data_IF_555837210839
#
_entry.id   IF_555837210839
#
_cell.length_a   1.000
_cell.length_b   1.000
_cell.length_c   1.000
_cell.angle_alpha   90.00
_cell.angle_beta   90.00
_cell.angle_gamma   90.00
#
_symmetry.space_group_name_H-M   'P 1'
#
loop_
_entity.id
_entity.type
_entity.pdbx_description
1 polymer ?
#
# COMPACT_ATOMS: atom_id res chain seq x y z
N UNK A 1 -41.00 62.75 -3.34
CA UNK A 1 -40.09 63.62 -2.43
C UNK A 1 -39.93 62.04 -1.49
N UNK A 2 -38.14 61.66 -1.64
CA UNK A 2 -37.67 60.34 -0.82
C UNK A 2 -37.78 59.12 -1.69
N UNK A 3 -37.12 58.75 -2.70
CA UNK A 3 -35.77 58.50 -2.21
C UNK A 3 -35.47 57.42 -1.16
N UNK A 4 -35.02 56.06 -1.23
CA UNK A 4 -34.44 55.26 -1.05
C UNK A 4 -34.40 54.19 -1.64
N UNK A 5 -33.20 54.07 -2.63
CA UNK A 5 -32.40 52.35 -3.05
C UNK A 5 -32.57 51.50 -1.76
N UNK A 6 -32.29 50.22 -2.39
CA UNK A 6 -31.38 49.31 -1.76
C UNK A 6 -32.05 48.44 -0.66
N UNK A 7 -32.67 47.16 -1.51
CA UNK A 7 -32.02 45.61 -0.75
C UNK A 7 -32.40 44.84 -1.87
N UNK A 8 -31.82 44.88 -3.19
CA UNK A 8 -31.25 43.80 -4.02
C UNK A 8 -29.73 43.30 -3.11
N UNK A 9 -29.61 42.50 -3.84
CA UNK A 9 -28.53 41.57 -2.42
C UNK A 9 -28.86 40.77 -1.02
N UNK A 10 -29.86 40.07 -1.02
CA UNK A 10 -29.04 39.07 0.24
C UNK A 10 -29.18 37.45 -0.31
N UNK A 11 -29.03 37.25 -1.48
CA UNK A 11 -28.34 36.61 -2.27
C UNK A 11 -26.77 36.31 -1.96
N UNK A 12 -26.31 36.54 -0.84
CA UNK A 12 -24.79 36.45 -0.25
C UNK A 12 -24.50 35.00 0.41
N UNK A 13 -23.50 34.37 -0.21
CA UNK A 13 -22.97 33.25 0.24
C UNK A 13 -23.63 32.21 1.48
N UNK A 14 -24.63 30.68 0.42
CA UNK A 14 -24.31 29.84 -0.17
C UNK A 14 -22.30 29.89 0.20
N UNK A 15 -21.81 30.10 1.30
CA UNK A 15 -20.65 29.34 1.72
C UNK A 15 -21.35 28.05 2.24
N UNK A 16 -21.52 26.98 1.74
CA UNK A 16 -20.88 25.64 1.56
C UNK A 16 -19.52 25.39 1.26
N UNK A 17 -18.64 26.07 2.54
CA UNK A 17 -17.86 25.12 2.25
C UNK A 17 -17.53 24.11 1.80
N UNK A 18 -17.06 23.50 0.56
CA UNK A 18 -17.26 22.55 -0.07
C UNK A 18 -16.24 21.76 1.29
N UNK A 19 -16.46 21.40 2.22
CA UNK A 19 -15.49 20.85 3.15
C UNK A 19 -14.94 20.06 2.10
N UNK A 20 -13.43 20.11 1.90
CA UNK A 20 -12.84 19.34 0.79
C UNK A 20 -12.48 17.79 1.75
N UNK A 21 -13.39 17.17 0.95
CA UNK A 21 -14.15 15.42 1.27
C UNK A 21 -12.51 15.39 1.88
N UNK A 22 -12.23 14.86 3.09
CA UNK A 22 -11.31 14.23 3.73
C UNK A 22 -11.10 12.97 3.28
N UNK A 23 -10.59 12.06 2.64
CA UNK A 23 -10.26 10.96 2.41
C UNK A 23 -10.80 10.21 3.43
N UNK A 24 -11.58 9.03 3.23
CA UNK A 24 -12.28 8.16 4.20
C UNK A 24 -11.07 7.38 4.52
N UNK A 25 -10.00 7.40 3.85
CA UNK A 25 -8.94 6.19 4.11
C UNK A 25 -7.36 6.84 3.45
N UNK A 26 -6.59 6.66 4.15
CA UNK A 26 -5.26 7.06 3.78
C UNK A 26 -4.71 6.27 3.93
N UNK A 27 -3.49 5.79 2.72
CA UNK A 27 -2.51 4.99 3.05
C UNK A 27 -0.95 5.58 2.24
N UNK A 28 -0.65 5.44 3.24
CA UNK A 28 0.99 6.12 3.67
C UNK A 28 2.32 5.07 3.61
N UNK A 29 3.12 5.44 3.02
CA UNK A 29 4.24 4.10 2.95
C UNK A 29 5.63 4.58 3.93
N UNK A 30 5.51 3.76 4.98
CA UNK A 30 6.47 4.10 6.21
C UNK A 30 8.01 3.55 6.00
N UNK A 31 8.24 2.44 5.72
CA UNK A 31 9.50 1.88 5.45
C UNK A 31 9.18 0.74 4.50
N UNK A 32 10.94 0.76 4.03
CA UNK A 32 11.28 -0.40 2.72
C UNK A 32 12.67 -1.00 3.41
N UNK A 33 11.85 -2.29 2.99
CA UNK A 33 13.41 -2.99 3.65
C UNK A 33 13.64 -4.27 2.62
N UNK A 34 14.74 -4.87 2.68
CA UNK A 34 15.60 -5.93 1.63
C UNK A 34 15.53 -6.75 2.22
N UNK A 35 15.31 -8.17 1.91
CA UNK A 35 15.72 -9.09 2.27
C UNK A 35 16.59 -9.85 1.51
N UNK A 36 17.65 -10.21 1.81
CA UNK A 36 18.85 -10.53 0.80
C UNK A 36 19.84 -11.80 0.93
N UNK A 37 19.61 -12.45 2.34
CA UNK A 37 20.11 -13.45 2.29
C UNK A 37 19.07 -14.44 2.24
N UNK A 38 20.11 -15.80 1.95
CA UNK A 38 19.07 -17.42 1.58
C UNK A 38 18.52 -17.73 3.32
N UNK A 39 17.62 -18.23 3.26
CA UNK A 39 17.18 -19.29 4.66
C UNK A 39 17.10 -20.59 4.19
N UNK A 40 17.67 -21.19 5.24
CA UNK A 40 17.75 -22.76 4.67
C UNK A 40 16.69 -23.31 4.87
N UNK A 41 15.26 -23.00 4.58
CA UNK A 41 14.06 -23.09 4.48
C UNK A 41 13.13 -23.46 3.53
N UNK A 42 11.74 -23.96 3.63
CA UNK A 42 10.78 -23.02 2.20
C UNK A 42 10.54 -21.92 2.56
N UNK A 43 10.91 -20.97 1.56
CA UNK A 43 10.74 -19.51 1.66
C UNK A 43 10.80 -19.21 -0.12
N UNK A 44 10.56 -17.99 0.07
CA UNK A 44 10.70 -17.15 -1.48
C UNK A 44 12.41 -17.05 -1.31
N UNK A 45 12.62 -16.75 -2.46
CA UNK A 45 14.19 -16.70 -2.76
C UNK A 45 14.31 -15.34 -2.78
N UNK A 46 15.66 -14.59 -2.19
CA UNK A 46 15.81 -13.59 -2.28
C UNK A 46 16.37 -13.12 -3.73
N UNK A 47 16.67 -11.66 -3.96
CA UNK A 47 16.29 -10.13 -3.35
C UNK A 47 14.89 -10.16 -2.64
N UNK A 48 14.11 -9.93 -1.98
CA UNK A 48 12.53 -9.73 -2.21
C UNK A 48 12.78 -8.32 -1.41
N UNK A 49 11.96 -7.66 -1.70
CA UNK A 49 11.88 -5.87 -1.05
C UNK A 49 10.25 -5.98 -0.39
N UNK A 50 10.57 -5.17 0.96
CA UNK A 50 9.63 -5.52 1.34
C UNK A 50 8.54 -3.84 1.43
N UNK A 51 7.52 -3.54 1.66
CA UNK A 51 7.21 -1.94 1.61
C UNK A 51 6.30 -2.08 2.63
N UNK A 52 6.28 -1.53 3.66
CA UNK A 52 5.53 -1.16 5.06
C UNK A 52 4.78 0.10 4.42
N UNK A 53 3.06 -0.22 5.05
CA UNK A 53 2.31 0.68 4.92
C UNK A 53 1.78 0.94 6.55
N UNK A 54 1.07 2.23 6.60
CA UNK A 54 0.22 2.74 7.13
C UNK A 54 -1.23 2.73 6.60
N UNK A 55 -2.46 2.04 6.71
CA UNK A 55 -3.48 2.19 6.38
C UNK A 55 -4.45 3.04 7.40
N UNK A 56 -4.76 3.75 7.30
CA UNK A 56 -5.60 4.59 8.08
C UNK A 56 -7.24 4.65 7.52
N UNK A 57 -8.09 4.28 8.78
CA UNK A 57 -9.31 4.32 8.65
C UNK A 57 -9.56 6.23 9.37
N UNK A 58 -10.04 6.91 8.36
CA UNK A 58 -10.75 7.99 8.92
C UNK A 58 -12.31 7.90 9.17
N UNK A 59 -12.66 6.96 8.72
CA UNK A 59 -14.57 7.01 8.66
C UNK A 59 -15.11 6.12 9.98
N UNK A 60 -16.64 6.17 9.62
CA UNK A 60 -17.47 5.91 11.25
C UNK A 60 -17.46 4.47 10.64
N UNK A 61 -16.84 3.53 9.29
CA UNK A 61 -17.55 2.78 8.77
C UNK A 61 -16.06 1.58 8.75
N UNK A 62 -16.25 0.24 9.05
CA UNK A 62 -15.10 -0.70 8.59
C UNK A 62 -14.91 -1.04 7.12
N UNK A 63 -14.10 -0.70 7.37
CA UNK A 63 -12.82 -0.85 5.50
C UNK A 63 -12.33 -2.09 5.58
N UNK A 64 -11.67 -2.18 4.58
CA UNK A 64 -11.34 -3.84 4.28
C UNK A 64 -10.11 -3.49 3.40
N UNK A 65 -9.03 -4.37 3.20
CA UNK A 65 -8.03 -4.19 2.80
C UNK A 65 -7.75 -5.71 1.89
N UNK A 66 -7.44 -5.41 0.41
CA UNK A 66 -6.61 -7.14 -0.50
C UNK A 66 -5.85 -6.29 -1.27
N UNK A 67 -4.73 -6.80 -1.56
CA UNK A 67 -4.07 -7.14 -2.55
C UNK A 67 -3.35 -8.66 -2.94
N UNK A 68 -3.51 -9.30 -2.45
CA UNK A 68 -3.55 -10.96 -3.15
C UNK A 68 -4.13 -11.36 -3.26
N UNK A 69 -3.92 -12.11 -4.59
CA UNK A 69 -5.20 -13.31 -4.92
C UNK A 69 -5.56 -14.52 -3.61
N UNK A 70 -6.57 -14.52 -2.77
CA UNK A 70 -6.25 -15.44 -2.51
C UNK A 70 -6.20 -17.03 -2.47
N UNK A 71 -5.19 -17.59 -2.16
CA UNK A 71 -5.06 -19.26 -2.78
C UNK A 71 -6.60 -20.39 -2.17
N UNK A 72 -7.33 -19.63 -1.75
CA UNK A 72 -8.81 -20.74 -1.53
C UNK A 72 -10.04 -20.01 -2.75
N UNK A 73 -10.24 -18.79 -3.18
CA UNK A 73 -11.10 -18.05 -4.08
C UNK A 73 -10.21 -17.80 -5.15
N UNK A 74 -8.93 -17.98 -5.44
CA UNK A 74 -8.27 -16.81 -6.70
C UNK A 74 -8.91 -15.87 -7.13
N UNK A 75 -9.79 -15.43 -6.37
CA UNK A 75 -10.50 -14.36 -6.81
C UNK A 75 -10.41 -12.73 -6.32
N UNK A 76 -9.13 -12.23 -5.50
CA UNK A 76 -9.22 -11.02 -4.70
C UNK A 76 -8.70 -10.02 -6.57
N UNK A 77 -9.33 -9.54 -6.54
CA UNK A 77 -9.44 -8.40 -7.90
C UNK A 77 -8.44 -7.06 -7.43
N UNK A 78 -8.95 -6.83 -6.18
CA UNK A 78 -7.80 -5.99 -5.67
C UNK A 78 -6.87 -5.55 -5.64
N UNK A 79 -6.02 -4.10 -6.04
CA UNK A 79 -4.49 -4.39 -6.80
C UNK A 79 -4.08 -3.19 -5.79
N UNK A 80 -2.51 -3.39 -5.36
CA UNK A 80 -1.44 -2.58 -5.14
C UNK A 80 -0.68 -2.00 -5.96
N UNK A 81 -0.44 -1.47 -6.47
CA UNK A 81 0.30 -1.11 -7.90
C UNK A 81 1.80 -0.24 -7.64
N UNK A 82 3.29 -0.61 -7.67
CA UNK A 82 3.93 0.25 -8.25
C UNK A 82 3.96 0.66 -9.53
N UNK A 83 3.58 1.83 -9.67
CA UNK A 83 3.71 2.26 -11.15
C UNK A 83 5.31 3.34 -11.85
N UNK A 84 6.17 2.43 -12.03
CA UNK A 84 7.38 3.44 -12.61
C UNK A 84 7.02 4.63 -14.11
N UNK A 85 7.13 5.87 -13.69
CA UNK A 85 6.50 6.72 -14.49
C UNK A 85 7.61 7.29 -15.31
N UNK A 86 8.98 6.61 -15.46
CA UNK A 86 9.81 7.17 -16.63
C UNK A 86 9.70 5.90 -17.35
N UNK A 87 9.59 4.72 -16.54
CA UNK A 87 9.64 3.70 -17.60
C UNK A 87 8.66 3.28 -18.55
N UNK A 88 7.53 3.68 -17.93
CA UNK A 88 5.98 2.95 -18.04
C UNK A 88 5.71 1.49 -17.83
N UNK A 89 6.08 0.91 -16.47
CA UNK A 89 6.09 -0.23 -16.10
C UNK A 89 5.20 -0.47 -14.93
N UNK A 90 4.91 -1.21 -14.59
CA UNK A 90 4.00 -1.75 -13.41
C UNK A 90 4.66 -3.08 -12.54
N UNK A 91 4.44 -3.16 -11.58
CA UNK A 91 4.55 -4.19 -10.79
C UNK A 91 3.56 -4.60 -9.40
N UNK A 92 3.13 -5.30 -9.58
CA UNK A 92 1.94 -5.57 -8.15
C UNK A 92 2.82 -5.87 -7.08
N UNK A 93 1.93 -5.01 -5.65
CA UNK A 93 2.61 -5.32 -4.26
C UNK A 93 1.68 -5.99 -3.45
N UNK A 94 2.02 -7.37 -3.27
CA UNK A 94 1.01 -8.17 -2.52
C UNK A 94 0.97 -8.46 -1.42
N UNK A 95 0.14 -7.92 -0.63
CA UNK A 95 -0.30 -7.41 1.33
C UNK A 95 -0.61 -9.23 1.28
N UNK A 96 0.29 -10.17 1.96
CA UNK A 96 -0.40 -11.32 2.75
C UNK A 96 -1.49 -10.95 3.27
N UNK A 97 -1.84 -10.31 4.24
CA UNK A 97 -3.25 -9.91 5.57
C UNK A 97 -4.40 -9.36 4.63
N UNK A 98 -5.39 -9.59 5.10
CA UNK A 98 -6.43 -9.62 4.88
C UNK A 98 -7.37 -9.17 6.32
N UNK A 99 -6.63 -7.57 6.33
CA UNK A 99 -6.96 -6.87 7.46
C UNK A 99 -8.80 -6.46 7.50
N UNK A 100 -9.48 -6.23 8.69
CA UNK A 100 -10.47 -5.53 8.53
C UNK A 100 -10.31 -3.92 9.67
N UNK A 101 -10.13 -3.06 8.81
CA UNK A 101 -9.84 -1.72 9.41
C UNK A 101 -10.88 -0.94 10.18
N UNK A 102 -10.81 -0.93 11.53
CA UNK A 102 -12.11 -0.36 12.27
C UNK A 102 -12.04 1.46 11.64
N UNK A 103 -13.38 1.73 12.74
CA UNK A 103 -13.31 3.18 12.53
C UNK A 103 -12.28 3.53 12.98
N UNK A 104 -11.70 4.75 12.78
CA UNK A 104 -10.72 5.87 13.35
C UNK A 104 -9.67 5.23 13.70
N UNK A 105 -8.64 3.80 12.65
CA UNK A 105 -8.09 3.29 13.70
C UNK A 105 -6.59 3.01 12.50
N UNK A 106 -5.50 2.94 13.04
CA UNK A 106 -4.52 2.73 11.71
C UNK A 106 -4.29 1.12 12.08
N UNK A 107 -4.05 0.73 10.63
CA UNK A 107 -3.40 -0.74 10.48
C UNK A 107 -1.98 -0.78 9.75
N UNK A 108 -0.96 -1.45 10.31
CA UNK A 108 0.08 -1.54 9.53
C UNK A 108 -0.20 -2.89 8.46
N UNK A 109 0.20 -2.62 6.76
CA UNK A 109 0.28 -3.53 5.69
C UNK A 109 1.90 -3.59 5.41
N UNK A 110 2.10 -4.80 5.28
CA UNK A 110 3.21 -5.47 4.56
C UNK A 110 3.09 -5.83 3.14
N UNK A 111 3.74 -5.14 2.03
CA UNK A 111 3.60 -5.82 0.97
C UNK A 111 4.85 -5.98 0.34
N UNK A 112 4.91 -7.19 -0.32
CA UNK A 112 6.04 -7.72 -0.88
C UNK A 112 6.26 -7.61 -2.30
N UNK A 113 7.88 -7.79 -2.86
CA UNK A 113 7.50 -7.65 -4.29
C UNK A 113 9.06 -8.61 -4.30
N UNK A 114 9.08 -9.81 -5.33
CA UNK A 114 10.48 -10.49 -5.70
C UNK A 114 10.91 -9.68 -6.54
N UNK A 115 12.00 -9.24 -6.52
CA UNK A 115 12.74 -8.63 -7.42
C UNK A 115 13.34 -9.38 -8.37
N UNK A 116 13.58 -10.96 -8.56
CA UNK A 116 13.89 -11.66 -9.47
C UNK A 116 12.56 -11.95 -10.61
N UNK A 117 11.23 -12.32 -10.12
CA UNK A 117 9.82 -12.20 -10.86
C UNK A 117 9.62 -10.64 -11.77
N UNK A 118 10.75 -9.42 -11.02
CA UNK A 118 10.16 -8.37 -11.52
C UNK A 118 11.70 -7.57 -12.41
N UNK A 119 12.45 -8.50 -12.07
CA UNK A 119 14.25 -8.03 -12.75
C UNK A 119 14.14 -7.22 -13.45
N UNK A 120 13.03 -7.21 -14.99
CA UNK A 120 13.01 -5.80 -16.03
C UNK A 120 12.66 -4.55 -15.09
N UNK A 121 11.91 -4.32 -14.34
CA UNK A 121 11.10 -3.70 -13.51
C UNK A 121 12.37 -2.44 -12.28
N UNK A 122 13.41 -3.26 -12.25
CA UNK A 122 14.16 -2.57 -11.43
C UNK A 122 15.67 -2.58 -12.56
N UNK A 123 15.50 -3.06 -13.74
CA UNK A 123 16.94 -3.34 -14.44
C UNK A 123 17.85 -4.31 -14.06
N UNK A 124 17.33 -5.18 -13.06
CA UNK A 124 18.63 -6.27 -13.11
C UNK A 124 19.01 -7.72 -13.85
N UNK A 125 19.79 -7.70 -14.07
CA UNK A 125 19.85 -8.92 -15.27
C UNK A 125 19.92 -9.91 -14.86
N UNK A 126 19.45 -11.11 -15.64
CA UNK A 126 19.75 -12.68 -15.09
C UNK A 126 20.49 -13.07 -14.25
N UNK A 127 22.07 -12.52 -14.76
CA UNK A 127 22.69 -12.95 -14.57
C UNK A 127 22.87 -12.40 -12.70
N UNK A 128 22.84 -11.52 -12.58
CA UNK A 128 22.99 -11.04 -11.06
C UNK A 128 21.91 -12.36 -10.13
N UNK A 129 21.12 -12.98 -10.41
CA UNK A 129 20.49 -13.86 -9.74
C UNK A 129 21.18 -15.11 -9.56
N UNK A 130 22.56 -15.08 -10.26
CA UNK A 130 22.98 -16.48 -10.39
C UNK A 130 23.40 -16.92 -8.68
N UNK A 131 23.43 -15.73 -8.05
CA UNK A 131 23.89 -16.19 -6.46
C UNK A 131 22.78 -16.42 -5.75
N UNK A 132 22.92 -16.72 -4.78
CA UNK A 132 21.57 -16.55 -3.52
C UNK A 132 22.34 -15.86 -2.16
N UNK A 133 23.28 -15.42 -1.67
CA UNK A 133 23.51 -14.34 -1.07
C UNK A 133 23.65 -13.11 -1.90
N UNK A 134 23.04 -11.39 -1.62
CA UNK A 134 23.10 -10.83 -1.73
C UNK A 134 23.25 -9.28 -0.42
N UNK A 135 23.90 -10.12 0.31
CA UNK A 135 23.79 -9.14 1.40
C UNK A 135 24.81 -8.07 1.38
N UNK A 136 26.25 -8.74 0.58
CA UNK A 136 27.23 -7.63 -0.39
C UNK A 136 26.61 -6.55 -1.00
N UNK A 137 25.43 -6.96 -1.93
CA UNK A 137 24.62 -6.05 -2.71
C UNK A 137 24.17 -4.85 -2.33
N UNK A 138 23.62 -4.97 -0.71
CA UNK A 138 22.46 -4.08 -0.17
C UNK A 138 22.93 -2.70 -0.84
N UNK A 139 24.30 -2.50 -0.90
CA UNK A 139 24.31 -0.63 -1.09
C UNK A 139 23.78 -0.08 -2.65
N UNK A 140 24.28 -1.13 -3.96
CA UNK A 140 23.52 -1.04 -5.21
C UNK A 140 21.76 -1.01 -5.36
N UNK A 141 21.60 -2.62 -4.51
CA UNK A 141 20.04 -2.41 -4.22
C UNK A 141 19.05 -1.81 -3.95
N UNK A 142 19.25 -1.15 -2.93
CA UNK A 142 19.20 0.43 -2.45
C UNK A 142 18.97 1.37 -3.05
N UNK A 143 20.00 1.61 -3.85
CA UNK A 143 20.02 2.76 -4.81
C UNK A 143 18.93 2.66 -5.66
N UNK A 144 19.34 1.06 -6.15
CA UNK A 144 18.11 0.84 -7.21
C UNK A 144 16.74 1.19 -7.02
N UNK A 145 16.63 0.66 -5.73
CA UNK A 145 14.88 0.49 -4.87
C UNK A 145 14.82 1.78 -4.92
N UNK A 146 15.62 2.63 -3.98
CA UNK A 146 14.91 4.24 -3.75
C UNK A 146 14.87 4.85 -5.35
N UNK A 147 15.98 4.58 -6.44
CA UNK A 147 15.68 5.51 -7.45
C UNK A 147 14.16 5.02 -8.48
N UNK A 148 13.91 3.63 -8.38
CA UNK A 148 12.74 3.48 -8.51
C UNK A 148 11.64 4.08 -8.08
N UNK A 149 11.43 3.77 -6.20
CA UNK A 149 10.16 4.55 -5.84
C UNK A 149 10.37 5.91 -6.10
N UNK A 150 11.25 6.69 -5.91
CA UNK A 150 11.37 8.11 -6.42
C UNK A 150 10.60 8.14 -7.51
N UNK A 151 10.54 7.33 -8.33
CA UNK A 151 10.08 7.62 -10.12
C UNK A 151 9.01 7.00 -9.91
N UNK A 152 8.45 6.53 -8.88
CA UNK A 152 7.11 5.46 -9.18
C UNK A 152 5.65 6.30 -8.36
N UNK A 153 4.53 6.19 -8.47
CA UNK A 153 3.74 6.41 -7.83
C UNK A 153 2.79 4.86 -7.67
N UNK A 154 2.71 4.86 -5.92
CA UNK A 154 2.17 3.96 -5.28
C UNK A 154 0.45 3.98 -5.72
N UNK A 155 -0.63 3.32 -6.39
CA UNK A 155 -1.95 3.64 -6.06
C UNK A 155 -2.48 2.04 -5.43
N UNK A 156 -4.06 2.33 -4.45
CA UNK A 156 -4.73 1.28 -4.20
C UNK A 156 -5.55 1.04 -5.23
N UNK A 157 -6.00 -0.01 -6.06
CA UNK A 157 -7.48 -0.23 -6.90
C UNK A 157 -7.79 -1.40 -6.01
N UNK A 158 -9.35 -0.62 -5.61
CA UNK A 158 -10.32 -1.87 -4.75
C UNK A 158 -11.57 -2.37 -5.90
N UNK A 159 -11.38 -3.56 -5.98
CA UNK A 159 -12.26 -3.97 -6.65
C UNK A 159 -13.69 -4.23 -5.67
N UNK A 160 -15.22 -3.76 -7.00
CA UNK A 160 -16.33 -4.14 -6.13
C UNK A 160 -16.91 -5.23 -5.58
N UNK A 161 -16.04 -6.90 -6.58
CA UNK A 161 -16.37 -7.84 -6.47
C UNK A 161 -15.61 -8.59 -5.24
N UNK A 162 -14.20 -8.02 -4.55
CA UNK A 162 -13.73 -8.17 -3.50
C UNK A 162 -14.80 -7.23 -2.46
N UNK A 163 -15.12 -6.25 -2.39
CA UNK A 163 -15.86 -5.68 -1.85
C UNK A 163 -17.36 -6.56 -1.43
N UNK A 164 -17.78 -6.99 -2.31
CA UNK A 164 -19.04 -8.10 -2.24
C UNK A 164 -19.02 -9.35 -1.33
N UNK A 165 -17.78 -9.62 -2.06
CA UNK A 165 -17.48 -11.13 -1.34
C UNK A 165 -16.78 -10.67 0.33
N UNK A 166 -16.49 -10.33 0.64
CA UNK A 166 -16.33 -9.65 2.35
C UNK A 166 -17.36 -9.26 2.84
N UNK A 167 -18.51 -8.38 1.99
CA UNK A 167 -19.61 -7.87 2.59
C UNK A 167 -20.62 -9.33 2.95
N UNK A 168 -20.13 -10.31 2.33
CA UNK A 168 -20.83 -12.01 2.43
C UNK A 168 -20.55 -12.07 4.11
N UNK A 169 -19.60 -11.87 4.80
CA UNK A 169 -18.81 -12.19 5.48
C UNK A 169 -18.99 -11.78 6.74
N UNK A 170 -18.96 -10.33 6.31
CA UNK A 170 -19.50 -9.42 7.63
C UNK A 170 -19.49 -7.87 6.62
N UNK A 171 -21.16 -8.04 6.88
CA UNK A 171 -22.40 -7.16 6.09
C UNK A 171 -22.21 -5.57 6.33
N UNK A 172 -20.77 -5.25 7.44
CA UNK A 172 -20.98 -3.75 7.78
C UNK A 172 -19.70 -3.24 7.02
N UNK A 173 -18.94 -4.24 6.15
CA UNK A 173 -17.87 -3.35 5.66
C UNK A 173 -18.12 -2.48 4.55
N UNK A 174 -17.78 -1.71 4.48
CA UNK A 174 -17.85 -0.68 3.40
C UNK A 174 -16.75 -0.89 2.31
N UNK A 175 -16.67 -0.13 1.26
CA UNK A 175 -15.88 -0.30 0.47
C UNK A 175 -15.03 1.17 0.58
N UNK A 176 -13.79 0.86 0.49
CA UNK A 176 -12.75 2.60 0.49
C UNK A 176 -13.20 3.37 -0.67
N UNK A 177 -14.19 3.91 -0.57
CA UNK A 177 -14.52 5.02 -1.44
C UNK A 177 -15.12 4.75 -2.97
N UNK A 178 -15.91 6.11 -3.12
CA UNK A 178 -16.53 6.07 -4.50
C UNK A 178 -15.59 6.36 -6.00
N UNK A 179 -14.13 6.66 -4.98
CA UNK A 179 -13.49 6.81 -6.81
C UNK A 179 -12.60 5.14 -6.40
N UNK A 180 -12.23 4.60 -7.53
CA UNK A 180 -11.67 3.45 -7.67
C UNK A 180 -10.70 3.23 -7.18
N UNK A 181 -9.52 4.44 -7.23
CA UNK A 181 -8.24 4.37 -7.27
C UNK A 181 -7.63 5.54 -5.86
N UNK A 182 -6.97 4.95 -4.80
CA UNK A 182 -6.23 5.84 -3.94
C UNK A 182 -5.09 5.65 -4.38
N UNK A 183 -4.44 7.34 -4.24
CA UNK A 183 -2.97 7.67 -4.18
C UNK A 183 -2.32 7.09 -3.27
N UNK A 184 -1.13 6.16 -2.83
CA UNK A 184 -0.69 6.24 -1.70
C UNK A 184 0.52 7.16 -1.35
N UNK A 185 0.52 7.86 -0.21
CA UNK A 185 1.32 8.65 0.26
C UNK A 185 2.85 8.30 0.29
N UNK A 186 4.00 8.88 -0.34
CA UNK A 186 5.24 8.35 -0.40
C UNK A 186 6.27 9.35 0.44
N UNK A 187 6.72 9.48 1.67
CA UNK A 187 7.20 10.39 2.46
C UNK A 187 8.73 10.71 1.39
N UNK A 188 8.96 12.05 1.95
CA UNK A 188 9.86 12.99 1.28
C UNK A 188 11.70 12.27 1.00
N UNK A 189 11.42 11.23 1.81
CA UNK A 189 12.92 11.22 2.21
C UNK A 189 12.32 9.64 2.46
N UNK A 190 12.86 8.42 1.90
CA UNK A 190 12.87 7.05 2.05
C UNK A 190 14.27 6.37 2.84
N UNK A 191 13.92 5.76 3.66
CA UNK A 191 15.13 4.95 4.52
C UNK A 191 14.91 3.34 4.08
N UNK A 192 15.62 2.75 3.51
CA UNK A 192 15.85 1.58 2.59
C UNK A 192 17.13 0.78 3.89
N UNK A 193 16.50 -0.41 4.55
CA UNK A 193 16.76 -1.08 5.32
C UNK A 193 17.13 -2.51 5.28
N UNK A 194 18.17 -3.27 6.06
CA UNK A 194 17.86 -5.02 5.93
C UNK A 194 16.75 -5.57 6.69
N UNK A 195 16.30 -6.08 5.73
CA UNK A 195 14.92 -7.32 6.40
C UNK A 195 15.84 -8.22 7.16
N UNK A 196 15.51 -8.23 8.43
CA UNK A 196 15.98 -9.15 9.83
C UNK A 196 14.64 -9.77 9.78
N UNK A 197 15.02 -11.09 9.76
CA UNK A 197 14.01 -12.08 9.84
C UNK A 197 14.27 -12.58 11.49
N UNK A 198 14.88 -12.59 11.93
CA UNK A 198 15.15 -12.89 13.44
C UNK A 198 14.49 -12.18 14.63
N UNK A 199 14.70 -10.74 14.07
CA UNK A 199 13.79 -9.58 14.70
C UNK A 199 12.58 -9.51 14.83
N UNK A 200 11.72 -10.31 13.48
CA UNK A 200 10.46 -10.35 13.40
C UNK A 200 9.97 -11.47 13.60
N UNK A 201 10.54 -13.04 13.88
CA UNK A 201 10.22 -13.88 14.13
C UNK A 201 10.29 -13.71 15.97
N UNK A 202 10.90 -13.22 16.96
CA UNK A 202 10.46 -13.17 18.25
C UNK A 202 9.09 -12.02 18.43
N UNK A 203 8.74 -11.20 17.35
CA UNK A 203 7.15 -11.29 17.74
C UNK A 203 5.85 -11.88 17.50
N UNK A 204 6.39 -13.08 16.84
CA UNK A 204 5.41 -13.74 16.49
C UNK A 204 5.27 -14.87 17.80
N UNK A 205 6.66 -15.49 18.27
CA UNK A 205 6.30 -16.44 19.49
C UNK A 205 6.14 -15.27 20.67
N UNK A 206 5.95 -14.21 21.19
CA UNK A 206 5.02 -13.51 22.21
C UNK A 206 3.93 -13.40 22.58
N UNK A 207 2.79 -13.87 21.30
CA UNK A 207 1.50 -13.59 21.12
C UNK A 207 0.71 -14.87 21.99
N UNK A 208 0.50 -14.52 23.60
CA UNK A 208 0.07 -14.94 24.85
C UNK A 208 -1.09 -15.32 24.07
N UNK A 209 -1.31 -16.52 24.05
CA UNK A 209 -3.00 -17.28 23.69
C UNK A 209 -3.25 -16.71 25.45
N UNK A 210 -4.53 -16.03 25.44
CA UNK A 210 -5.15 -15.97 26.83
C UNK A 210 -6.67 -16.93 26.06
#
# INVERSE_FOLDING_TARGET
MKILYLSIILCIFFSCTQQKKENDVTIELKEVSLFLTDYTGEGDLPPILYLTFNFENNSDSLRFFSSKPDKLTKSSKSTLLLLDTIQNKITPVYVGDLPIIHPHQTTKLTGEIKLRDNKDFFHLSDTFFSKKDFDNDYTFLSEVVEKTIKNSIIIYNQDDADSSLFKFFNHEVTPIGNDKILKVRIPSTLKITKYDQLKNRGKLENIDIK
#
